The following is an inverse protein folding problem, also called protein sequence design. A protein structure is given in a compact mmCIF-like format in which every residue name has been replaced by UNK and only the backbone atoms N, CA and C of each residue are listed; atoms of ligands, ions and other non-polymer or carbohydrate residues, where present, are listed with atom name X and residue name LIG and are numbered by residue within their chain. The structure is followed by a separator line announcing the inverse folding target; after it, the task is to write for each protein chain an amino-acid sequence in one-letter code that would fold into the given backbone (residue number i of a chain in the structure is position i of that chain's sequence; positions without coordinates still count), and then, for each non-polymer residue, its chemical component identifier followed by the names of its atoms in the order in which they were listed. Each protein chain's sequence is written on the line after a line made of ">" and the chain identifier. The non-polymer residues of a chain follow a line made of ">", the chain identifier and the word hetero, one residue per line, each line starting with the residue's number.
data_IF_085038894125
#
_entry.id   IF_085038894125
#
_cell.length_a   1.000
_cell.length_b   1.000
_cell.length_c   1.000
_cell.angle_alpha   90.00
_cell.angle_beta   90.00
_cell.angle_gamma   90.00
#
_symmetry.space_group_name_H-M   'P 1'
#
loop_
_entity.id
_entity.type
_entity.pdbx_description
1 polymer ?
#
# COMPACT_ATOMS: atom_id res chain seq x y z
N UNK A 1 -2.14 9.61 2.25
CA UNK A 1 -3.03 8.83 0.98
C UNK A 1 -2.68 7.51 0.24
N UNK A 2 -1.07 6.89 0.29
CA UNK A 2 -1.05 5.60 0.50
C UNK A 2 -2.04 4.63 0.43
N UNK A 3 -2.18 4.69 1.85
CA UNK A 3 -3.08 3.92 2.60
C UNK A 3 -4.64 3.73 1.87
N UNK A 4 -5.11 5.15 2.03
CA UNK A 4 -6.36 5.53 1.41
C UNK A 4 -7.02 4.54 0.04
N UNK A 5 -6.06 5.41 -0.88
CA UNK A 5 -5.81 4.81 -2.43
C UNK A 5 -5.77 2.96 -2.31
N UNK A 6 -5.13 2.23 -1.38
CA UNK A 6 -5.07 1.01 -1.20
C UNK A 6 -5.97 0.56 -1.03
N UNK A 7 -6.75 1.07 -0.10
CA UNK A 7 -7.91 0.74 0.46
C UNK A 7 -8.90 0.71 -0.65
N UNK A 8 -9.06 2.31 -1.48
CA UNK A 8 -9.86 2.28 -2.83
C UNK A 8 -9.92 1.48 -3.64
N UNK A 9 -8.63 0.73 -4.23
CA UNK A 9 -8.40 -0.20 -4.92
C UNK A 9 -8.79 -1.40 -4.35
N UNK A 10 -8.50 -2.04 -3.01
CA UNK A 10 -9.16 -3.61 -2.62
C UNK A 10 -10.58 -3.14 -2.98
N UNK A 11 -11.76 -2.02 -2.82
CA UNK A 11 -12.70 -2.18 -2.80
C UNK A 11 -13.26 -2.34 -4.16
N UNK A 12 -12.64 -2.60 -5.20
CA UNK A 12 -12.55 -2.59 -6.46
C UNK A 12 -12.43 -4.06 -7.18
N UNK A 13 -12.86 -4.80 -5.97
CA UNK A 13 -12.70 -6.53 -6.68
C UNK A 13 -13.68 -6.36 -7.43
N UNK A 14 -13.66 -7.82 -8.31
CA UNK A 14 -12.50 -8.58 -8.85
C UNK A 14 -11.95 -7.64 -9.72
N UNK A 15 -11.71 -6.01 -9.80
CA UNK A 15 -10.46 -5.39 -10.59
C UNK A 15 -9.56 -5.42 -10.11
N UNK A 16 -8.78 -6.07 -11.03
CA UNK A 16 -6.86 -6.30 -10.47
C UNK A 16 -6.41 -4.96 -10.44
N UNK A 17 -5.49 -4.70 -9.52
CA UNK A 17 -4.84 -3.47 -9.27
C UNK A 17 -3.58 -3.79 -10.55
N UNK A 18 -2.70 -2.98 -11.22
CA UNK A 18 -1.52 -2.55 -11.63
C UNK A 18 -0.60 -3.51 -11.14
N UNK A 19 0.33 -4.07 -11.78
CA UNK A 19 2.02 -4.45 -10.49
C UNK A 19 2.30 -3.79 -9.61
N UNK A 20 2.49 -2.72 -10.37
CA UNK A 20 3.13 -1.53 -9.11
C UNK A 20 2.42 -1.33 -8.21
N UNK A 21 1.01 -0.84 -8.14
CA UNK A 21 -0.14 -0.43 -7.04
C UNK A 21 0.02 -1.71 -6.03
N UNK A 22 -0.52 -2.82 -7.04
CA UNK A 22 -0.71 -4.09 -6.39
C UNK A 22 1.13 -4.53 -5.82
N UNK A 23 1.94 -4.07 -5.87
CA UNK A 23 2.79 -4.48 -5.20
C UNK A 23 3.56 -3.47 -3.93
N UNK A 24 2.89 -2.44 -3.95
CA UNK A 24 2.81 -1.22 -2.77
C UNK A 24 1.06 -1.80 -1.45
N UNK A 25 0.06 -2.57 -2.34
CA UNK A 25 -0.83 -2.70 -1.24
C UNK A 25 -0.02 -4.47 -0.63
N UNK A 26 0.38 -5.01 -1.43
CA UNK A 26 1.02 -6.33 -0.69
C UNK A 26 2.19 -5.64 0.39
N UNK A 27 3.00 -4.70 0.16
CA UNK A 27 3.72 -4.15 1.38
C UNK A 27 3.11 -3.61 2.63
N UNK A 28 2.27 -2.80 2.28
CA UNK A 28 1.26 -2.48 3.68
C UNK A 28 0.82 -3.83 4.26
N UNK A 29 0.19 -4.82 3.58
CA UNK A 29 -0.52 -5.94 3.83
C UNK A 29 0.50 -6.91 4.75
N UNK A 30 1.87 -7.12 4.09
CA UNK A 30 3.09 -7.64 4.74
C UNK A 30 3.71 -6.68 6.43
N UNK A 31 3.40 -5.52 6.34
CA UNK A 31 3.39 -4.57 7.47
C UNK A 31 2.22 -4.43 8.37
N UNK A 32 1.04 -5.88 8.85
CA UNK A 32 0.25 -4.95 9.53
C UNK A 32 -0.62 -4.75 9.27
N UNK A 33 -0.83 -3.46 8.05
CA UNK A 33 -1.82 -2.65 7.30
C UNK A 33 -2.95 -3.11 7.23
N UNK A 34 -4.20 -3.54 7.72
CA UNK A 34 -5.33 -3.97 6.79
C UNK A 34 -6.00 -3.05 5.56
N UNK A 35 -6.84 -4.46 4.97
CA UNK A 35 -7.71 -3.73 3.90
C UNK A 35 -9.01 -2.92 4.84
N UNK A 36 -10.10 -2.47 3.76
CA UNK A 36 -11.42 -2.29 4.34
C UNK A 36 -11.89 -3.37 5.28
N UNK A 37 -12.45 -2.59 6.23
CA UNK A 37 -13.33 -3.52 7.28
C UNK A 37 -13.93 -2.66 7.71
N UNK A 38 -14.83 -3.02 9.22
CA UNK A 38 -15.11 -2.04 9.84
C UNK A 38 -14.02 -0.92 10.47
N UNK A 39 -14.92 -0.40 11.53
CA UNK A 39 -14.05 0.92 12.04
C UNK A 39 -13.09 0.29 12.94
N UNK A 40 -11.92 1.40 13.06
CA UNK A 40 -11.01 0.61 14.11
C UNK A 40 -9.89 1.85 14.39
N UNK A 41 -9.10 2.21 15.24
CA UNK A 41 -8.09 2.93 15.35
C UNK A 41 -7.03 2.72 14.76
N UNK A 42 -7.74 3.60 13.31
CA UNK A 42 -6.27 3.92 12.87
C UNK A 42 -4.91 4.37 12.64
N UNK A 43 -4.61 4.98 13.56
CA UNK A 43 -2.99 6.19 14.10
C UNK A 43 -1.67 5.10 13.96
N UNK A 44 -2.34 3.81 14.10
CA UNK A 44 -0.84 3.42 13.97
C UNK A 44 -0.38 2.80 12.81
N UNK A 45 -1.38 2.50 12.10
CA UNK A 45 -1.49 2.52 10.77
C UNK A 45 -1.06 3.27 9.87
N UNK A 46 -1.15 4.49 10.01
CA UNK A 46 -1.23 5.52 9.49
C UNK A 46 0.23 6.07 9.65
N UNK A 47 1.16 5.96 10.99
CA UNK A 47 2.02 6.03 11.20
C UNK A 47 3.27 5.11 10.62
N UNK A 48 2.96 3.72 10.69
CA UNK A 48 3.32 2.82 9.98
C UNK A 48 3.69 2.83 8.42
N UNK A 49 2.31 3.63 8.08
CA UNK A 49 2.78 4.18 6.55
C UNK A 49 3.36 4.81 5.99
N UNK A 50 3.57 5.98 7.05
CA UNK A 50 4.26 6.99 7.06
C UNK A 50 5.80 7.08 7.32
N UNK A 51 6.16 5.82 7.89
CA UNK A 51 7.54 5.52 8.06
C UNK A 51 7.85 4.53 6.82
N UNK A 52 7.00 3.88 5.69
CA UNK A 52 7.01 3.32 4.86
C UNK A 52 7.39 3.93 3.82
N UNK A 53 6.82 5.07 3.76
CA UNK A 53 7.39 6.31 2.49
C UNK A 53 8.42 6.93 2.83
N UNK A 54 8.82 7.32 4.28
CA UNK A 54 10.20 7.87 4.63
C UNK A 54 10.66 7.23 4.29
N UNK A 55 11.34 5.84 4.53
CA UNK A 55 12.44 4.91 4.51
C UNK A 55 12.34 4.42 2.66
N UNK A 56 11.49 4.96 1.95
CA UNK A 56 11.93 4.40 0.49
C UNK A 56 11.25 3.31 0.51
N UNK A 57 10.38 2.44 1.42
CA UNK A 57 10.16 0.84 0.71
C UNK A 57 9.13 0.65 -0.22
N UNK A 58 8.14 1.87 0.06
CA UNK A 58 7.49 2.17 -1.15
C UNK A 58 7.94 2.07 -2.93
N UNK A 59 8.70 2.91 -2.36
CA UNK A 59 9.54 3.24 -3.92
C UNK A 59 10.14 1.05 -4.39
N UNK A 60 11.50 1.41 -3.11
CA UNK A 60 12.18 -0.25 -3.24
C UNK A 60 10.62 -1.51 -4.06
N UNK A 61 9.31 -1.40 -2.85
CA UNK A 61 8.34 -2.21 -3.38
C UNK A 61 8.41 -2.22 -5.03
N UNK A 62 8.43 -1.05 -5.69
CA UNK A 62 7.92 -1.07 -6.99
C UNK A 62 8.92 -1.31 -8.15
N UNK A 63 10.57 -1.40 -7.50
CA UNK A 63 10.94 -0.88 -8.23
C UNK A 63 11.82 -2.22 -9.66
N UNK A 64 11.43 -3.94 -8.71
CA UNK A 64 11.71 -4.86 -9.25
C UNK A 64 10.33 -5.17 -10.32
N UNK A 65 9.27 -4.25 -10.18
CA UNK A 65 8.18 -4.77 -11.12
C UNK A 65 8.21 -3.60 -12.24
N UNK A 66 8.72 -2.70 -12.12
CA UNK A 66 8.51 -1.61 -13.41
C UNK A 66 10.01 -0.89 -13.59
N UNK A 67 11.07 -1.29 -13.33
CA UNK A 67 12.05 -0.93 -13.06
C UNK A 67 12.81 0.59 -12.35
N UNK A 68 13.72 1.20 -13.08
CA UNK A 68 13.79 2.80 -12.58
C UNK A 68 12.23 3.71 -12.97
N UNK A 69 12.74 4.32 -11.99
CA UNK A 69 11.66 5.76 -12.14
C UNK A 69 12.43 6.69 -12.88
N UNK A 70 11.63 7.07 -14.25
CA UNK A 70 12.53 8.08 -14.65
C UNK A 70 11.89 9.74 -14.42
#
# INVERSE_FOLDING_TARGET
>A
EVLTAARALDLRRPLEPSPATGAVIRLLRESGIEGPGPDRHLSPEIEATVELVRSGAVLDAVHPVIGDLA
#
